data_IF_382361507663
#
_entry.id   IF_382361507663
#
_cell.length_a   1.000
_cell.length_b   1.000
_cell.length_c   1.000
_cell.angle_alpha   90.00
_cell.angle_beta   90.00
_cell.angle_gamma   90.00
#
_symmetry.space_group_name_H-M   'P 1'
#
loop_
_entity.id
_entity.type
_entity.pdbx_description
1 polymer ?
#
# COMPACT_ATOMS: atom_id res chain seq x y z
N UNK A 1 -14.31 -6.37 11.02
CA UNK A 1 -15.19 -6.87 10.26
C UNK A 1 -15.91 -8.34 11.35
N UNK A 2 -16.74 -8.96 11.57
CA UNK A 2 -16.96 -9.59 12.15
C UNK A 2 -17.82 -10.37 11.11
N UNK A 3 -18.30 -11.28 10.07
CA UNK A 3 -19.29 -11.55 9.08
C UNK A 3 -20.54 -11.94 10.52
N UNK A 4 -21.80 -12.21 9.65
CA UNK A 4 -22.93 -12.89 10.12
C UNK A 4 -22.90 -13.92 10.76
N UNK A 5 -23.55 -14.27 12.35
CA UNK A 5 -22.63 -15.42 12.80
C UNK A 5 -21.20 -15.13 13.91
N UNK A 6 -20.57 -14.08 13.71
CA UNK A 6 -19.77 -14.29 15.27
C UNK A 6 -18.35 -14.64 14.13
N UNK A 7 -18.49 -15.16 12.90
CA UNK A 7 -17.07 -15.18 11.75
C UNK A 7 -16.32 -14.34 11.35
N UNK A 8 -15.00 -14.24 12.14
CA UNK A 8 -13.82 -13.41 11.23
C UNK A 8 -12.89 -14.21 9.90
N UNK A 9 -12.94 -13.30 9.23
CA UNK A 9 -11.77 -14.51 8.13
C UNK A 9 -10.54 -13.83 8.27
N UNK A 10 -9.25 -14.70 8.40
CA UNK A 10 -8.16 -14.20 8.75
C UNK A 10 -7.30 -14.48 7.37
N UNK A 11 -6.32 -13.57 7.17
CA UNK A 11 -5.87 -13.42 5.81
C UNK A 11 -4.65 -13.65 6.53
N UNK A 12 -2.98 -14.52 5.86
CA UNK A 12 -2.09 -14.19 6.14
C UNK A 12 -1.74 -13.13 5.46
N UNK A 13 -0.51 -11.93 6.01
CA UNK A 13 0.06 -10.84 5.60
C UNK A 13 1.31 -10.61 5.96
N UNK A 14 2.13 -10.16 4.92
CA UNK A 14 3.65 -10.29 4.87
C UNK A 14 4.17 -8.35 5.23
N UNK A 15 4.77 -7.87 6.05
CA UNK A 15 5.13 -7.15 6.73
C UNK A 15 6.82 -7.13 6.11
N UNK A 16 6.65 -5.37 4.93
CA UNK A 16 8.23 -5.64 4.95
C UNK A 16 8.81 -4.88 6.48
N UNK A 17 10.38 -4.79 5.96
CA UNK A 17 11.19 -3.56 7.37
C UNK A 17 10.51 -2.50 7.97
N UNK A 18 9.79 -1.86 7.45
CA UNK A 18 9.43 -0.55 7.34
C UNK A 18 7.83 -0.80 8.28
N UNK A 19 7.14 -1.93 8.02
CA UNK A 19 6.28 -2.23 8.57
C UNK A 19 6.49 -2.60 10.03
N UNK A 20 7.42 -2.58 11.03
CA UNK A 20 8.04 -2.54 12.27
C UNK A 20 7.84 -1.67 12.99
N UNK A 21 7.94 -0.25 12.30
CA UNK A 21 8.13 0.86 12.76
C UNK A 21 6.71 1.36 13.38
N UNK A 22 5.85 0.60 12.33
CA UNK A 22 3.89 1.57 12.49
C UNK A 22 3.19 0.48 13.55
N UNK A 23 2.76 0.86 14.47
CA UNK A 23 1.72 0.64 15.51
C UNK A 23 0.45 1.81 15.58
N UNK A 24 -0.79 1.10 15.19
CA UNK A 24 -1.50 2.18 15.62
C UNK A 24 -3.29 1.21 15.33
N UNK A 25 -4.09 2.36 15.06
CA UNK A 25 -5.34 2.01 14.38
C UNK A 25 -5.24 2.78 12.87
N UNK A 26 -5.66 1.98 11.57
CA UNK A 26 -6.16 2.40 10.53
C UNK A 26 -7.46 2.11 10.04
N UNK A 27 -7.98 3.00 9.02
CA UNK A 27 -9.57 2.75 8.49
C UNK A 27 -9.10 2.52 7.06
N UNK A 28 -9.40 1.19 6.88
CA UNK A 28 -9.18 1.19 4.96
C UNK A 28 -10.17 2.34 4.59
N UNK A 29 -9.61 3.29 4.48
CA UNK A 29 -10.56 4.21 3.39
C UNK A 29 -10.83 4.29 1.33
N UNK A 30 -9.68 3.90 0.88
CA UNK A 30 -9.64 3.02 -0.25
C UNK A 30 -9.29 1.60 -0.60
N UNK A 31 -9.67 1.14 -1.76
CA UNK A 31 -9.94 -0.43 -2.10
C UNK A 31 -9.61 -0.01 -3.37
N UNK A 32 -8.49 -0.44 -4.35
CA UNK A 32 -8.02 -0.27 -5.98
C UNK A 32 -7.78 -1.53 -6.10
N UNK A 33 -8.56 -1.67 -7.85
CA UNK A 33 -7.80 -2.81 -8.51
C UNK A 33 -6.59 -2.29 -9.64
N UNK A 34 -6.00 -2.69 -9.77
CA UNK A 34 -4.99 -2.99 -10.43
C UNK A 34 -4.23 -1.26 -9.85
N UNK A 35 -3.93 -1.12 -8.91
CA UNK A 35 -3.69 0.05 -8.73
C UNK A 35 -2.32 0.28 -9.14
N UNK A 36 -1.90 1.92 -9.39
CA UNK A 36 -1.00 2.72 -9.42
C UNK A 36 0.15 2.90 -8.74
N UNK A 37 1.56 2.37 -8.71
CA UNK A 37 2.41 2.15 -7.65
C UNK A 37 3.14 3.40 -8.15
N UNK A 38 3.41 4.05 -6.95
CA UNK A 38 4.37 5.31 -6.82
C UNK A 38 5.27 5.15 -5.72
N UNK A 39 6.51 5.04 -5.79
CA UNK A 39 7.65 4.79 -4.83
C UNK A 39 7.70 6.36 -4.20
N UNK A 40 7.82 6.47 -2.67
CA UNK A 40 8.16 7.43 -1.97
C UNK A 40 9.42 7.83 -2.38
N UNK A 41 9.18 9.51 -2.62
CA UNK A 41 10.43 10.34 -2.76
C UNK A 41 11.97 9.19 -1.93
N UNK A 42 12.02 9.60 -0.73
CA UNK A 42 13.54 8.91 -0.52
C UNK A 42 13.88 7.55 -1.20
N UNK A 43 12.90 6.62 -1.32
CA UNK A 43 13.12 5.18 -2.09
C UNK A 43 13.42 5.46 -3.17
N UNK A 44 13.11 6.53 -4.04
CA UNK A 44 13.31 7.32 -5.08
C UNK A 44 14.92 7.69 -4.73
N UNK A 45 15.26 8.22 -3.56
CA UNK A 45 16.37 9.02 -3.72
C UNK A 45 17.53 7.64 -3.38
N UNK A 46 16.96 6.55 -2.73
CA UNK A 46 17.96 5.79 -2.37
C UNK A 46 17.96 4.43 -3.81
N UNK A 47 17.36 5.02 -4.74
CA UNK A 47 17.18 3.72 -6.05
C UNK A 47 16.84 4.91 -7.12
N UNK A 48 17.82 5.48 -7.88
CA UNK A 48 17.65 6.40 -8.73
C UNK A 48 17.00 6.31 -10.31
N UNK A 49 16.91 4.03 -10.40
CA UNK A 49 16.74 3.64 -11.11
C UNK A 49 14.58 3.36 -11.11
N UNK A 50 14.52 4.10 -9.88
CA UNK A 50 13.08 4.02 -9.76
C UNK A 50 12.15 5.28 -10.42
N UNK A 51 13.34 6.63 -10.53
CA UNK A 51 12.58 7.72 -10.86
C UNK A 51 11.82 8.14 -11.92
N UNK A 52 11.85 7.23 -12.86
CA UNK A 52 10.85 7.16 -13.80
C UNK A 52 9.63 6.38 -13.45
N UNK A 53 9.21 6.05 -12.10
CA UNK A 53 8.09 5.41 -11.53
C UNK A 53 7.62 6.60 -10.28
N UNK A 54 8.46 7.74 -9.96
CA UNK A 54 8.55 8.43 -9.32
C UNK A 54 7.07 9.42 -9.52
N UNK A 55 6.23 9.98 -8.07
CA UNK A 55 5.22 10.51 -8.20
C UNK A 55 5.11 11.82 -9.63
N UNK A 56 6.44 12.48 -9.69
CA UNK A 56 6.46 13.48 -11.13
C UNK A 56 6.39 12.78 -12.08
N UNK A 57 6.70 11.83 -12.45
CA UNK A 57 6.72 11.30 -13.43
C UNK A 57 5.33 9.74 -13.91
N UNK A 58 4.30 9.94 -12.82
CA UNK A 58 3.25 9.46 -13.15
C UNK A 58 3.11 8.12 -12.67
N UNK A 59 3.80 7.56 -11.61
CA UNK A 59 3.46 6.22 -11.29
C UNK A 59 3.63 4.90 -11.95
N UNK A 60 4.29 3.67 -11.84
CA UNK A 60 4.05 2.86 -12.50
C UNK A 60 2.60 1.89 -12.23
N UNK A 61 2.41 1.83 -13.33
CA UNK A 61 0.79 1.77 -13.67
C UNK A 61 0.49 0.09 -13.27
N UNK A 62 -0.53 -0.34 -13.03
CA UNK A 62 -1.18 -1.70 -12.69
C UNK A 62 -0.54 -2.65 -13.52
N UNK A 63 -0.03 -4.41 -13.31
CA UNK A 63 0.54 -4.94 -13.73
C UNK A 63 0.75 -6.08 -12.79
N UNK A 64 1.58 -7.12 -14.06
CA UNK A 64 2.24 -8.45 -12.64
C UNK A 64 3.47 -7.85 -12.58
N UNK A 65 3.72 -6.92 -13.05
CA UNK A 65 5.44 -6.35 -12.47
C UNK A 65 5.14 -5.25 -11.11
N UNK A 66 4.06 -5.07 -10.84
CA UNK A 66 3.85 -3.54 -9.89
C UNK A 66 3.83 -4.37 -8.61
N UNK A 67 4.74 -4.15 -8.03
CA UNK A 67 4.82 -4.49 -6.33
C UNK A 67 3.11 -4.38 -5.01
N UNK A 68 2.27 -3.54 -6.18
CA UNK A 68 1.16 -3.76 -4.81
C UNK A 68 0.75 -4.65 -5.81
N UNK A 69 0.58 -5.57 -6.94
CA UNK A 69 -0.54 -6.86 -7.36
C UNK A 69 -1.39 -6.18 -7.83
N UNK A 70 -2.42 -7.17 -7.91
CA UNK A 70 -3.79 -7.01 -8.39
C UNK A 70 -4.49 -6.27 -7.74
N UNK A 71 -4.63 -5.72 -6.24
CA UNK A 71 -5.37 -5.16 -5.65
C UNK A 71 -4.57 -4.32 -4.30
N UNK A 72 -5.22 -3.45 -4.11
CA UNK A 72 -4.61 -2.88 -2.69
C UNK A 72 -5.44 -2.34 -1.74
N UNK A 73 -5.32 -2.35 -0.29
CA UNK A 73 -6.35 -1.75 0.49
C UNK A 73 -5.68 -0.42 1.31
N UNK A 74 -5.74 0.58 0.89
CA UNK A 74 -5.01 1.97 1.68
C UNK A 74 -5.75 2.50 2.82
N UNK A 75 -4.61 2.30 4.05
CA UNK A 75 -4.90 2.32 5.24
C UNK A 75 -4.49 4.21 5.45
N UNK A 76 -5.58 4.70 6.00
CA UNK A 76 -5.70 6.33 6.66
C UNK A 76 -5.82 5.78 8.49
N UNK A 77 -5.02 6.99 8.61
CA UNK A 77 -5.28 7.36 10.06
C UNK A 77 -5.63 8.88 10.20
N UNK A 78 -6.66 9.23 10.47
CA UNK A 78 -7.24 10.53 10.46
C UNK A 78 -7.63 10.55 8.51
N UNK A 79 -7.30 11.59 8.40
CA UNK A 79 -7.21 12.13 7.04
C UNK A 79 -5.98 11.53 6.19
N UNK A 80 -5.01 11.20 6.79
CA UNK A 80 -3.83 11.06 6.04
C UNK A 80 -3.10 9.81 5.52
N UNK A 81 -3.21 9.29 4.53
CA UNK A 81 -2.60 7.90 3.62
C UNK A 81 -1.28 7.76 4.56
N UNK A 82 -1.30 6.60 5.42
CA UNK A 82 -0.30 6.13 6.29
C UNK A 82 0.65 5.22 5.13
N UNK A 83 0.70 5.22 3.74
CA UNK A 83 1.39 4.74 3.03
C UNK A 83 1.34 3.06 2.95
N UNK A 84 1.06 2.57 4.05
CA UNK A 84 0.60 1.20 4.18
C UNK A 84 -0.41 0.81 3.36
N UNK A 85 -0.25 -0.28 2.66
CA UNK A 85 -1.00 -1.13 1.52
C UNK A 85 -0.66 -2.24 1.67
#
# INVERSE_FOLDING_TARGET
LVREGGQAIRYGVGLGRAGFEWSGDAVVQWKQKWPKWTPPDEMVSRQPELTQYSAKNGGMPGGLKNPLGARALYLFQGNQDTLYR
#
